data_IF_008947780965
#
_entry.id   IF_008947780965
#
_cell.length_a   1.000
_cell.length_b   1.000
_cell.length_c   1.000
_cell.angle_alpha   90.00
_cell.angle_beta   90.00
_cell.angle_gamma   90.00
#
_symmetry.space_group_name_H-M   'P 1'
#
loop_
_entity.id
_entity.type
_entity.pdbx_description
1 polymer ?
#
# COMPACT_ATOMS: atom_id res chain seq x y z
N UNK A 1 -70.55 -38.51 24.12
CA UNK A 1 -70.35 -38.38 23.16
C UNK A 1 -69.24 -38.33 22.87
N UNK A 2 -68.19 -39.68 23.20
CA UNK A 2 -66.48 -39.30 23.14
C UNK A 2 -66.49 -39.46 21.99
N UNK A 3 -65.57 -38.41 21.80
CA UNK A 3 -64.55 -38.59 20.40
C UNK A 3 -62.66 -38.76 20.66
N UNK A 4 -62.49 -39.79 20.98
CA UNK A 4 -60.64 -39.97 21.58
C UNK A 4 -59.98 -39.63 20.29
N UNK A 5 -59.77 -38.84 20.23
CA UNK A 5 -58.24 -38.10 18.91
C UNK A 5 -56.91 -39.06 19.25
N UNK A 6 -56.56 -40.25 18.80
CA UNK A 6 -55.14 -41.28 18.58
C UNK A 6 -54.37 -39.70 18.06
N UNK A 7 -53.40 -39.95 19.31
CA UNK A 7 -51.98 -39.19 18.82
C UNK A 7 -51.53 -40.04 18.19
N UNK A 8 -50.90 -40.31 16.73
CA UNK A 8 -49.84 -41.28 16.09
C UNK A 8 -48.74 -40.08 16.46
N UNK A 9 -47.87 -41.08 16.87
CA UNK A 9 -46.12 -40.57 17.06
C UNK A 9 -45.38 -40.89 15.72
N UNK A 10 -45.02 -40.06 15.48
CA UNK A 10 -44.08 -39.63 14.11
C UNK A 10 -42.64 -39.47 14.91
N UNK A 11 -41.66 -40.49 14.62
CA UNK A 11 -40.28 -40.69 14.93
C UNK A 11 -39.47 -39.90 13.81
N UNK A 12 -39.14 -39.04 14.67
CA UNK A 12 -38.29 -37.75 14.38
C UNK A 12 -37.03 -38.08 13.90
N UNK A 13 -36.80 -38.51 12.34
CA UNK A 13 -35.15 -38.78 12.21
C UNK A 13 -34.21 -36.99 12.37
N UNK A 14 -33.40 -37.62 13.00
CA UNK A 14 -32.76 -36.54 13.39
C UNK A 14 -31.18 -36.79 12.20
N UNK A 15 -31.42 -35.91 10.96
CA UNK A 15 -30.49 -36.26 10.42
C UNK A 15 -29.33 -34.92 10.83
N UNK A 16 -28.28 -36.15 11.46
CA UNK A 16 -26.89 -35.08 11.34
C UNK A 16 -25.97 -34.53 10.35
N UNK A 17 -26.67 -32.89 10.03
CA UNK A 17 -25.90 -32.59 8.93
C UNK A 17 -24.53 -32.32 9.74
N UNK A 18 -23.19 -33.55 9.30
CA UNK A 18 -21.96 -32.91 9.46
C UNK A 18 -21.72 -31.50 8.77
N UNK A 19 -21.12 -30.07 9.21
CA UNK A 19 -20.62 -29.05 8.56
C UNK A 19 -18.77 -29.35 8.34
N UNK A 20 -18.21 -30.06 7.42
CA UNK A 20 -17.41 -29.93 7.46
C UNK A 20 -16.98 -28.51 7.23
N UNK A 21 -16.11 -28.26 8.12
CA UNK A 21 -15.45 -26.67 8.27
C UNK A 21 -14.19 -27.01 7.48
N UNK A 22 -14.13 -27.20 6.15
CA UNK A 22 -12.69 -26.76 5.30
C UNK A 22 -12.31 -25.81 5.73
N UNK A 23 -11.00 -25.97 6.07
CA UNK A 23 -10.15 -25.20 6.86
C UNK A 23 -9.64 -23.95 5.27
N UNK A 24 -10.19 -22.97 5.33
CA UNK A 24 -10.05 -22.04 4.20
C UNK A 24 -8.51 -21.55 4.52
N UNK A 25 -7.29 -22.24 3.99
CA UNK A 25 -5.92 -21.88 3.40
C UNK A 25 -6.27 -20.51 3.36
N UNK A 26 -6.14 -19.46 3.98
CA UNK A 26 -6.24 -18.38 4.12
C UNK A 26 -4.90 -18.12 3.12
N UNK A 27 -4.78 -17.75 1.52
CA UNK A 27 -4.15 -16.95 0.38
C UNK A 27 -3.65 -15.74 1.63
N UNK A 28 -2.59 -15.76 2.22
CA UNK A 28 -2.17 -14.46 2.00
C UNK A 28 -1.32 -13.97 1.50
N UNK A 29 -2.07 -13.30 0.23
CA UNK A 29 -1.51 -13.10 -0.87
C UNK A 29 -0.37 -12.22 -0.62
N UNK A 30 0.33 -12.17 -0.94
CA UNK A 30 1.78 -11.86 -0.64
C UNK A 30 1.74 -10.33 -0.83
N UNK A 31 1.76 -9.53 -0.15
CA UNK A 31 1.50 -8.30 -0.27
C UNK A 31 2.49 -7.40 -1.04
N UNK A 32 2.20 -7.09 -2.10
CA UNK A 32 3.30 -6.66 -2.97
C UNK A 32 3.32 -5.48 -2.69
N UNK A 33 4.76 -4.93 -1.51
CA UNK A 33 5.31 -3.96 -1.31
C UNK A 33 5.94 -3.25 -2.30
N UNK A 34 5.19 -1.78 -2.71
CA UNK A 34 6.15 -0.97 -3.58
C UNK A 34 6.96 0.11 -2.59
N UNK A 35 7.94 0.04 -3.04
CA UNK A 35 8.86 1.69 -2.17
C UNK A 35 9.47 2.28 -3.19
N UNK A 36 8.99 3.53 -2.71
CA UNK A 36 9.03 4.03 -3.34
C UNK A 36 10.22 5.55 -2.56
N UNK A 37 11.23 5.87 -3.58
CA UNK A 37 11.91 7.42 -2.99
C UNK A 37 11.82 8.26 -3.52
N UNK A 38 10.89 9.44 -2.51
CA UNK A 38 10.26 10.23 -2.59
C UNK A 38 10.88 11.73 -2.64
N UNK A 39 11.50 12.44 -3.89
CA UNK A 39 11.96 13.88 -3.89
C UNK A 39 10.87 14.65 -4.02
N UNK A 40 10.73 16.24 -2.93
CA UNK A 40 9.98 17.00 -2.94
C UNK A 40 11.02 18.01 -2.89
N UNK A 41 11.06 18.72 -3.88
CA UNK A 41 11.35 20.67 -4.33
C UNK A 41 10.50 21.55 -3.75
N UNK A 42 10.71 21.76 -2.69
CA UNK A 42 9.77 22.80 -2.25
C UNK A 42 10.20 24.29 -3.24
N UNK A 43 8.36 24.51 -3.56
CA UNK A 43 8.55 26.26 -4.20
C UNK A 43 8.81 27.14 -2.90
N UNK A 44 8.42 28.49 -3.45
CA UNK A 44 8.39 29.40 -2.50
C UNK A 44 7.38 29.26 -2.01
N UNK A 45 6.34 29.08 -1.96
CA UNK A 45 4.86 29.14 -1.54
C UNK A 45 4.95 27.42 -0.51
N UNK A 46 5.75 26.93 -1.10
CA UNK A 46 6.11 25.30 0.01
C UNK A 46 6.70 25.78 1.37
N UNK A 47 7.96 26.52 0.68
CA UNK A 47 8.69 27.50 1.85
C UNK A 47 8.25 28.39 3.03
N UNK A 48 7.26 28.98 2.54
CA UNK A 48 6.44 29.65 3.30
C UNK A 48 5.89 29.32 4.25
N UNK A 49 4.90 28.37 3.94
CA UNK A 49 3.89 26.92 4.54
C UNK A 49 4.90 25.96 5.35
N UNK A 50 6.42 26.07 5.11
CA UNK A 50 7.04 24.99 6.24
C UNK A 50 7.09 25.96 7.11
N UNK A 51 7.73 27.44 6.91
CA UNK A 51 8.09 28.21 8.13
C UNK A 51 7.01 29.09 8.72
N UNK A 52 5.55 28.51 8.36
CA UNK A 52 4.24 28.60 9.12
C UNK A 52 3.92 27.66 9.91
N UNK A 53 4.50 26.07 9.49
CA UNK A 53 4.26 24.77 10.50
C UNK A 53 5.69 24.29 10.95
N UNK A 54 5.28 23.64 12.00
CA UNK A 54 6.74 23.06 12.47
C UNK A 54 7.21 21.60 11.46
N UNK A 55 7.85 21.55 11.55
CA UNK A 55 8.63 20.09 10.79
C UNK A 55 8.00 18.97 10.85
N UNK A 56 7.76 18.61 12.09
CA UNK A 56 7.13 18.15 12.65
C UNK A 56 5.17 17.55 12.41
N UNK A 57 4.50 18.89 12.04
CA UNK A 57 3.57 18.95 11.74
C UNK A 57 3.48 18.52 9.88
N UNK A 58 4.51 19.45 9.48
CA UNK A 58 4.30 18.87 8.01
C UNK A 58 5.09 17.02 7.49
N UNK A 59 5.68 16.81 8.20
CA UNK A 59 5.79 15.18 8.35
C UNK A 59 4.29 14.66 8.52
N UNK A 60 3.76 14.72 9.53
CA UNK A 60 2.46 14.12 9.93
C UNK A 60 1.20 14.64 8.62
N UNK A 61 1.55 15.36 8.25
CA UNK A 61 0.43 16.18 6.82
C UNK A 61 0.89 15.05 5.74
N UNK A 62 2.40 14.88 5.48
CA UNK A 62 2.33 14.09 4.91
C UNK A 62 2.11 12.70 4.79
N UNK A 63 2.21 12.36 6.00
CA UNK A 63 1.90 10.64 6.44
C UNK A 63 0.81 10.60 6.11
N UNK A 64 -0.44 11.27 7.11
CA UNK A 64 -1.81 11.20 6.31
C UNK A 64 -2.20 11.96 5.10
N UNK A 65 -1.27 11.91 3.71
CA UNK A 65 -1.66 12.53 2.41
C UNK A 65 -1.52 11.00 1.99
N UNK A 66 0.30 10.30 2.12
CA UNK A 66 0.43 9.44 1.92
C UNK A 66 -0.82 8.25 1.93
N UNK A 67 -1.36 8.04 3.28
CA UNK A 67 -2.30 6.85 3.62
C UNK A 67 -3.45 7.18 2.64
N UNK A 68 -3.86 8.52 2.91
CA UNK A 68 -4.95 8.62 1.47
C UNK A 68 -5.15 8.17 0.17
N UNK A 69 -3.58 8.11 -0.08
CA UNK A 69 -3.47 7.25 -1.49
C UNK A 69 -2.78 5.93 -1.41
N UNK A 70 -3.26 5.47 0.03
CA UNK A 70 -2.80 3.79 0.14
C UNK A 70 -1.05 3.61 0.38
N UNK A 71 -1.07 4.85 0.51
CA UNK A 71 0.82 4.19 0.86
C UNK A 71 0.98 4.86 2.10
N UNK A 72 2.42 4.00 2.89
CA UNK A 72 2.75 4.38 4.61
C UNK A 72 4.27 4.85 3.86
N UNK A 73 4.54 6.01 5.11
CA UNK A 73 5.34 7.00 5.04
C UNK A 73 6.75 6.22 6.07
N UNK A 74 7.44 5.60 5.63
CA UNK A 74 8.70 5.08 6.39
C UNK A 74 9.19 6.02 6.69
N UNK A 75 10.10 6.92 6.15
CA UNK A 75 10.91 7.97 6.72
C UNK A 75 10.80 9.00 5.87
N UNK A 76 11.14 10.35 6.81
CA UNK A 76 11.56 11.52 5.88
C UNK A 76 12.48 12.54 6.75
N UNK A 77 13.16 13.38 5.75
CA UNK A 77 14.05 14.26 5.95
C UNK A 77 14.00 15.03 4.96
N UNK A 78 14.46 16.58 5.49
CA UNK A 78 15.04 17.61 4.93
C UNK A 78 16.28 18.14 4.72
N UNK A 79 16.49 18.54 3.55
CA UNK A 79 17.85 18.83 2.95
C UNK A 79 17.49 20.43 3.00
N UNK A 80 17.96 21.09 3.91
CA UNK A 80 18.13 22.60 3.67
C UNK A 80 18.94 23.39 2.63
N UNK A 81 19.57 22.45 2.30
CA UNK A 81 20.92 23.34 1.16
C UNK A 81 19.99 23.26 -0.48
N UNK A 82 19.18 22.17 -0.40
CA UNK A 82 18.44 21.75 -1.83
C UNK A 82 16.93 22.47 -1.57
N UNK A 83 16.64 23.04 -0.43
CA UNK A 83 15.19 22.92 0.25
C UNK A 83 14.07 21.94 -0.52
N UNK A 84 14.69 20.74 -0.23
CA UNK A 84 14.34 19.48 -0.61
C UNK A 84 14.01 18.38 0.16
N UNK A 85 12.89 18.23 0.74
CA UNK A 85 12.51 17.17 1.27
C UNK A 85 12.40 15.25 0.47
N UNK A 86 12.99 14.63 1.45
CA UNK A 86 13.45 13.47 0.74
C UNK A 86 12.10 12.31 1.97
N UNK A 87 12.06 11.43 1.27
CA UNK A 87 10.75 10.07 1.70
C UNK A 87 10.91 8.97 1.46
N UNK A 88 11.08 7.80 1.96
CA UNK A 88 10.84 6.62 1.58
C UNK A 88 9.06 6.24 2.04
N UNK A 89 8.53 5.66 1.09
CA UNK A 89 7.35 5.35 1.30
C UNK A 89 7.15 3.67 0.35
N UNK A 90 6.11 2.95 1.78
CA UNK A 90 5.81 1.91 0.80
C UNK A 90 4.51 2.10 0.53
N UNK A 91 3.51 1.69 -0.44
CA UNK A 91 2.50 1.77 -1.27
C UNK A 91 2.18 0.10 -1.75
N UNK A 92 0.67 0.25 -1.47
CA UNK A 92 0.14 -1.27 -1.55
C UNK A 92 -0.09 -1.07 -3.51
N UNK A 93 0.35 -0.15 -4.59
CA UNK A 93 -0.06 -0.59 -5.52
C UNK A 93 0.98 0.51 -6.15
N UNK A 94 1.37 0.70 -7.84
CA UNK A 94 1.95 1.79 -8.53
C UNK A 94 0.44 2.67 -8.62
N UNK A 95 -0.25 2.64 -8.61
CA UNK A 95 -1.60 3.65 -8.90
C UNK A 95 -1.85 4.63 -7.81
N UNK A 96 -1.79 3.96 -6.36
CA UNK A 96 -1.07 4.92 -5.40
C UNK A 96 -0.05 5.81 -5.36
N UNK A 97 1.12 5.26 -5.60
CA UNK A 97 2.10 5.97 -5.76
C UNK A 97 2.23 7.18 -6.99
N UNK A 98 1.72 6.51 -7.81
CA UNK A 98 1.51 7.20 -8.95
C UNK A 98 0.43 8.70 -8.73
N UNK A 99 -0.61 8.63 -7.82
CA UNK A 99 -1.76 9.34 -7.19
C UNK A 99 -1.03 10.58 -6.19
N UNK A 100 -0.03 9.78 -5.50
CA UNK A 100 0.53 10.36 -4.51
C UNK A 100 1.23 11.53 -5.35
N UNK A 101 1.87 11.20 -6.52
CA UNK A 101 2.82 12.33 -7.04
C UNK A 101 2.02 13.36 -7.64
N UNK A 102 1.13 12.81 -8.23
CA UNK A 102 0.69 13.51 -9.11
C UNK A 102 -0.76 15.09 -8.26
N UNK A 103 -1.21 14.24 -7.29
CA UNK A 103 -1.76 15.44 -6.25
C UNK A 103 -0.80 15.98 -5.47
N UNK A 104 0.34 15.78 -5.45
CA UNK A 104 1.44 16.97 -4.48
C UNK A 104 1.89 17.80 -5.45
N UNK A 105 2.25 17.54 -6.61
CA UNK A 105 2.51 18.22 -7.68
C UNK A 105 1.31 19.26 -8.20
N UNK A 106 -0.09 19.07 -7.79
CA UNK A 106 -1.24 19.62 -8.32
C UNK A 106 -1.72 20.69 -7.31
N UNK A 107 -0.94 20.20 -6.04
CA UNK A 107 -0.87 21.47 -5.05
C UNK A 107 0.28 22.42 -5.10
N UNK A 108 0.85 22.52 -5.68
CA UNK A 108 1.79 23.42 -6.44
C UNK A 108 2.73 23.92 -4.80
N UNK A 109 2.83 23.18 -4.02
CA UNK A 109 4.13 23.64 -2.79
C UNK A 109 5.01 22.90 -2.98
N UNK A 110 5.36 21.67 -3.86
CA UNK A 110 6.41 21.00 -4.27
C UNK A 110 6.32 20.40 -5.29
N UNK A 111 7.46 20.26 -5.91
CA UNK A 111 7.64 19.56 -7.68
C UNK A 111 8.01 17.98 -6.97
N UNK A 112 7.66 16.93 -7.13
CA UNK A 112 7.50 16.05 -6.56
C UNK A 112 7.98 14.82 -7.51
N UNK A 113 8.45 13.62 -7.15
CA UNK A 113 9.33 12.50 -7.86
C UNK A 113 9.44 11.56 -7.20
N UNK A 114 8.77 10.65 -7.40
CA UNK A 114 8.78 8.94 -7.22
C UNK A 114 9.44 8.54 -7.90
N UNK A 115 10.43 7.31 -7.14
CA UNK A 115 11.37 6.59 -8.26
C UNK A 115 10.98 5.26 -7.48
N UNK A 116 10.61 4.17 -7.96
CA UNK A 116 10.23 2.60 -6.81
C UNK A 116 12.40 2.87 -6.71
N UNK A 117 12.22 1.64 -5.42
CA UNK A 117 13.60 1.57 -4.92
C UNK A 117 13.36 -0.11 -4.83
N UNK A 118 14.37 -0.94 -4.80
CA UNK A 118 14.45 -2.44 -4.54
C UNK A 118 15.27 -2.27 -3.02
N UNK A 119 14.82 -3.09 -2.45
CA UNK A 119 15.65 -3.66 -0.51
C UNK A 119 17.05 -4.96 -2.06
N UNK A 120 18.01 -4.88 -0.59
CA UNK A 120 18.67 -5.72 -1.40
C UNK A 120 18.31 -7.53 -2.13
N UNK A 121 17.07 -7.61 -1.68
CA UNK A 121 16.63 -9.12 -1.55
C UNK A 121 15.37 -9.17 -2.89
N UNK A 122 14.82 -7.96 -3.07
CA UNK A 122 14.37 -7.91 -4.47
C UNK A 122 15.20 -7.52 -5.65
N UNK A 123 15.85 -7.11 -5.49
CA UNK A 123 17.34 -6.73 -6.31
C UNK A 123 18.10 -8.13 -6.69
N UNK A 124 18.33 -9.25 -5.82
CA UNK A 124 18.37 -10.41 -6.10
C UNK A 124 18.09 -10.90 -7.10
N UNK A 125 16.72 -10.99 -6.97
CA UNK A 125 15.55 -11.64 -7.61
C UNK A 125 15.65 -11.12 -8.76
N UNK A 126 15.60 -9.58 -9.02
CA UNK A 126 16.16 -9.07 -10.48
C UNK A 126 17.46 -9.00 -11.52
N UNK A 127 18.38 -9.88 -10.38
CA UNK A 127 20.11 -10.18 -10.63
C UNK A 127 19.73 -11.69 -11.12
N UNK A 128 18.65 -12.52 -10.92
CA UNK A 128 18.68 -13.82 -11.08
C UNK A 128 17.65 -13.83 -12.52
N UNK A 129 16.94 -12.91 -12.79
CA UNK A 129 15.97 -12.84 -14.09
C UNK A 129 17.02 -12.18 -15.19
N UNK A 130 17.79 -11.31 -14.60
CA UNK A 130 18.79 -10.62 -15.64
C UNK A 130 19.30 -11.84 -16.46
N UNK A 131 19.83 -12.51 -15.49
CA UNK A 131 21.05 -13.64 -16.07
C UNK A 131 20.53 -14.61 -16.74
N UNK A 132 19.20 -14.82 -16.28
CA UNK A 132 18.41 -15.76 -17.34
C UNK A 132 18.08 -15.02 -18.99
N UNK A 133 18.07 -13.60 -19.03
CA UNK A 133 17.66 -12.81 -20.06
C UNK A 133 18.53 -12.39 -20.97
N UNK A 134 18.38 -13.18 -22.62
CA UNK A 134 19.46 -13.26 -23.29
C UNK A 134 18.84 -11.77 -24.31
N UNK A 135 19.54 -10.60 -24.32
CA UNK A 135 19.95 -9.64 -25.16
C UNK A 135 19.41 -10.18 -26.62
N UNK A 136 18.37 -9.98 -27.68
CA UNK A 136 18.44 -10.28 -28.76
C UNK A 136 19.97 -9.91 -29.38
N UNK A 137 20.37 -11.10 -30.27
CA UNK A 137 21.91 -10.77 -30.52
C UNK A 137 21.61 -10.09 -32.08
N UNK A 138 22.43 -8.97 -32.07
CA UNK A 138 23.06 -8.05 -33.66
C UNK A 138 23.15 -8.50 -34.55
N UNK A 139 22.23 -9.31 -35.61
CA UNK A 139 22.84 -9.88 -36.59
C UNK A 139 23.14 -8.42 -37.34
#
# INVERSE_FOLDING_TARGET
>A
MDQRIAFTSVPMLLAAIALVASPALGQQGEQTHHRYFVSAELTVEGMKNLQKQTATGLRAGVAEFAEAAGCKLESWYFEPGASTARAIVDCSSEIGAAALQVSANAAGFAHVTAKPVLTAEELDKVLAVSAATRPPQQQ
#
